data_IF_405093556650
#
_entry.id   IF_405093556650
#
_cell.length_a   1.000
_cell.length_b   1.000
_cell.length_c   1.000
_cell.angle_alpha   90.00
_cell.angle_beta   90.00
_cell.angle_gamma   90.00
#
_symmetry.space_group_name_H-M   'P 1'
#
loop_
_entity.id
_entity.type
_entity.pdbx_description
1 polymer ?
#
# COMPACT_ATOMS: atom_id res chain seq x y z
N UNK A 1 -2.26 -17.71 -24.29
CA UNK A 1 -1.54 -16.17 -25.04
C UNK A 1 -0.38 -16.14 -24.54
N UNK A 2 0.66 -16.01 -24.91
CA UNK A 2 2.15 -16.24 -24.42
C UNK A 2 1.90 -14.77 -24.45
N UNK A 3 2.97 -14.26 -22.90
CA UNK A 3 3.08 -12.74 -22.29
C UNK A 3 4.45 -12.53 -22.99
N UNK A 4 4.18 -11.50 -24.10
CA UNK A 4 5.34 -11.25 -24.95
C UNK A 4 6.51 -10.49 -24.36
N UNK A 5 7.73 -10.90 -23.88
CA UNK A 5 8.76 -10.26 -22.87
C UNK A 5 9.29 -8.63 -23.44
N UNK A 6 8.44 -7.72 -22.93
CA UNK A 6 9.24 -6.63 -23.40
C UNK A 6 10.65 -6.56 -23.20
N UNK A 7 11.41 -6.19 -24.34
CA UNK A 7 12.80 -5.89 -24.10
C UNK A 7 12.37 -4.41 -24.40
N UNK A 8 13.31 -4.46 -22.28
CA UNK A 8 13.73 -3.12 -22.19
C UNK A 8 14.48 -1.92 -23.14
N UNK A 9 15.32 -2.62 -24.06
CA UNK A 9 16.46 -1.88 -24.72
C UNK A 9 15.65 -1.72 -26.13
N UNK A 10 14.48 -1.75 -26.33
CA UNK A 10 13.86 -1.91 -27.21
C UNK A 10 12.81 -0.94 -27.57
N UNK A 11 12.73 0.03 -26.14
CA UNK A 11 11.95 0.90 -25.84
C UNK A 11 12.59 2.13 -26.64
N UNK A 12 11.33 2.94 -27.05
CA UNK A 12 11.73 4.50 -27.46
C UNK A 12 12.66 5.60 -26.67
N UNK A 13 13.47 6.08 -26.65
CA UNK A 13 14.59 6.64 -25.96
C UNK A 13 13.75 7.92 -24.77
N UNK A 14 12.72 8.31 -25.25
CA UNK A 14 11.59 8.72 -24.13
C UNK A 14 11.11 7.96 -23.11
N UNK A 15 11.05 6.69 -23.41
CA UNK A 15 10.43 5.57 -22.41
C UNK A 15 11.68 4.54 -21.67
N UNK A 16 13.32 5.26 -22.29
CA UNK A 16 14.31 4.69 -21.22
C UNK A 16 14.15 5.91 -20.09
N UNK A 17 13.39 5.47 -19.28
CA UNK A 17 13.96 5.64 -17.37
C UNK A 17 15.38 5.51 -17.40
N UNK A 18 16.32 6.67 -17.29
CA UNK A 18 17.60 6.41 -16.42
C UNK A 18 17.58 6.01 -15.09
N UNK A 19 18.51 5.14 -14.45
CA UNK A 19 18.37 5.10 -13.47
C UNK A 19 19.08 5.91 -12.52
N UNK A 20 18.52 6.70 -12.32
CA UNK A 20 18.92 8.36 -11.33
C UNK A 20 19.00 8.48 -9.98
N UNK A 21 19.61 8.16 -9.18
CA UNK A 21 19.91 7.68 -8.03
C UNK A 21 19.30 8.83 -7.09
N UNK A 22 19.62 10.10 -7.93
CA UNK A 22 18.51 11.39 -7.11
C UNK A 22 16.86 11.10 -7.11
N UNK A 23 16.57 10.83 -8.33
CA UNK A 23 15.37 9.86 -8.81
C UNK A 23 14.80 9.49 -7.78
N UNK A 24 15.44 8.16 -7.62
CA UNK A 24 15.43 7.07 -6.45
C UNK A 24 15.12 8.20 -5.13
N UNK A 25 16.10 8.35 -4.91
CA UNK A 25 16.09 9.53 -3.34
C UNK A 25 14.66 10.07 -2.85
N UNK A 26 14.69 10.84 -4.25
CA UNK A 26 13.15 11.90 -4.14
C UNK A 26 12.34 10.75 -4.15
N UNK A 27 11.93 9.91 -4.81
CA UNK A 27 10.97 9.44 -4.99
C UNK A 27 10.78 8.32 -3.33
N UNK A 28 11.85 7.60 -2.57
CA UNK A 28 12.07 7.28 -1.48
C UNK A 28 11.36 8.38 -0.45
N UNK A 29 12.04 9.39 -0.54
CA UNK A 29 11.33 10.29 0.78
C UNK A 29 10.23 11.10 0.39
N UNK A 30 9.46 11.33 -0.74
CA UNK A 30 8.49 10.96 -1.00
C UNK A 30 7.38 10.24 -0.30
N UNK A 31 7.81 9.07 -0.69
CA UNK A 31 6.85 7.78 -0.11
C UNK A 31 6.91 7.64 1.38
N UNK A 32 8.11 8.07 2.15
CA UNK A 32 7.88 8.03 3.42
C UNK A 32 7.35 8.77 4.09
N UNK A 33 7.55 10.29 3.59
CA UNK A 33 6.59 11.31 4.24
C UNK A 33 4.99 11.39 3.76
N UNK A 34 4.87 10.72 3.00
CA UNK A 34 3.38 10.42 2.83
C UNK A 34 2.92 9.34 4.22
N UNK A 35 3.73 8.22 4.13
CA UNK A 35 3.46 7.11 5.09
C UNK A 35 2.96 7.75 6.24
N UNK A 36 4.30 8.66 6.74
CA UNK A 36 4.23 9.32 8.36
C UNK A 36 3.55 10.06 8.26
N UNK A 37 2.79 11.13 7.10
CA UNK A 37 1.80 11.70 7.74
C UNK A 37 0.73 11.25 7.65
N UNK A 38 0.07 10.09 7.02
CA UNK A 38 -0.89 9.18 7.30
C UNK A 38 -1.10 8.17 8.61
N UNK A 39 0.21 7.84 9.09
CA UNK A 39 0.59 6.91 10.32
C UNK A 39 0.13 8.26 11.53
N UNK A 40 0.22 9.11 11.17
CA UNK A 40 0.15 10.58 12.61
C UNK A 40 -1.24 11.08 12.11
N UNK A 41 -1.69 11.07 10.78
CA UNK A 41 -3.29 11.45 10.94
C UNK A 41 -3.97 10.27 11.80
N UNK A 42 -3.81 8.95 11.52
CA UNK A 42 -4.42 7.73 12.26
C UNK A 42 -4.16 8.05 13.86
N UNK A 43 -3.25 8.18 14.04
CA UNK A 43 -2.62 8.37 15.83
C UNK A 43 -3.02 9.49 16.33
N UNK A 44 -3.81 10.52 15.21
CA UNK A 44 -4.82 11.61 15.87
C UNK A 44 -5.82 11.15 16.97
N UNK A 45 -6.55 10.48 15.82
CA UNK A 45 -7.75 9.58 15.83
C UNK A 45 -7.81 8.97 17.43
N UNK A 46 -9.00 9.98 18.03
CA UNK A 46 -9.29 9.30 19.50
C UNK A 46 -10.28 8.23 19.92
N UNK A 47 -10.66 7.92 19.19
CA UNK A 47 -11.91 6.47 19.02
C UNK A 47 -11.76 5.06 18.30
N UNK A 48 -11.91 4.50 18.65
CA UNK A 48 -12.10 3.08 17.74
C UNK A 48 -12.79 3.22 16.79
N UNK A 49 -13.63 3.84 16.99
CA UNK A 49 -15.04 4.17 16.23
C UNK A 49 -14.65 4.97 14.68
N UNK A 50 -13.35 6.37 15.47
CA UNK A 50 -13.40 6.93 14.87
C UNK A 50 -12.07 6.48 13.19
N UNK A 51 -11.16 5.83 14.30
CA UNK A 51 -10.57 5.02 13.44
C UNK A 51 -11.56 4.10 11.90
N UNK A 52 -12.32 3.56 12.57
CA UNK A 52 -13.25 2.67 11.70
C UNK A 52 -13.90 3.43 10.40
N UNK A 53 -14.00 4.67 10.67
CA UNK A 53 -14.95 5.89 9.81
C UNK A 53 -13.45 6.85 9.26
N UNK A 54 -12.66 6.28 9.44
CA UNK A 54 -11.74 7.55 8.82
C UNK A 54 -11.42 7.12 7.03
N UNK A 55 -11.72 8.01 6.67
CA UNK A 55 -11.78 8.44 4.79
C UNK A 55 -10.42 8.65 4.21
N UNK A 56 -9.64 7.94 3.84
CA UNK A 56 -8.39 7.64 3.10
C UNK A 56 -8.94 8.45 1.73
N UNK A 57 -9.92 7.55 0.82
CA UNK A 57 -10.73 8.11 -0.13
C UNK A 57 -11.92 7.94 -0.35
N UNK A 58 -12.77 8.44 -1.51
CA UNK A 58 -14.13 8.54 -1.80
C UNK A 58 -14.40 7.28 -2.21
N UNK A 59 -13.57 6.28 -2.73
CA UNK A 59 -13.96 4.89 -2.87
C UNK A 59 -13.51 3.52 -1.64
N UNK A 60 -13.48 4.60 -0.61
CA UNK A 60 -12.79 3.04 0.41
C UNK A 60 -13.66 2.12 0.67
N UNK A 61 -14.90 1.99 0.38
CA UNK A 61 -15.29 0.90 0.23
C UNK A 61 -15.57 -0.25 -0.43
N UNK A 62 -14.95 0.64 -1.68
CA UNK A 62 -15.18 -0.20 -3.29
C UNK A 62 -13.23 -0.80 -2.96
N UNK A 63 -12.21 -0.23 -2.82
CA UNK A 63 -11.47 -0.82 -2.15
C UNK A 63 -11.19 -1.79 -1.48
N UNK A 64 -11.68 -1.79 -0.15
CA UNK A 64 -12.10 -2.48 0.91
C UNK A 64 -12.24 -3.88 0.36
N UNK A 65 -13.68 -3.70 -0.17
CA UNK A 65 -14.05 -4.91 -0.65
C UNK A 65 -13.99 -5.65 -1.45
N UNK A 66 -12.84 -5.53 -2.28
CA UNK A 66 -11.99 -5.73 -3.95
C UNK A 66 -10.97 -6.22 -2.97
N UNK A 67 -10.40 -5.71 -1.80
CA UNK A 67 -9.11 -6.42 -1.02
C UNK A 67 -9.88 -7.63 -0.87
N UNK A 68 -10.51 -7.40 0.27
CA UNK A 68 -10.85 -8.61 0.73
C UNK A 68 -11.23 -10.08 -0.02
N UNK A 69 -12.45 -9.39 -1.29
CA UNK A 69 -12.63 -10.43 -1.91
C UNK A 69 -11.11 -11.10 -2.69
N UNK A 70 -10.56 -10.46 -2.61
CA UNK A 70 -9.33 -11.06 -3.76
C UNK A 70 -8.42 -11.74 -3.02
N UNK A 71 -8.49 -11.36 -1.48
CA UNK A 71 -7.17 -11.75 -0.42
C UNK A 71 -8.00 -11.84 1.08
N UNK A 72 -9.11 -12.70 0.90
CA UNK A 72 -10.00 -13.20 2.15
C UNK A 72 -9.02 -13.34 3.75
N UNK A 73 -8.39 -14.29 2.80
CA UNK A 73 -7.20 -14.71 4.48
C UNK A 73 -5.81 -14.22 4.16
N UNK A 74 -5.76 -12.95 3.81
CA UNK A 74 -4.42 -12.51 3.95
C UNK A 74 -4.24 -11.28 5.43
N UNK A 75 -3.36 -12.12 5.99
CA UNK A 75 -2.93 -11.12 7.35
C UNK A 75 -2.64 -10.13 7.46
N UNK A 76 -3.00 -8.90 7.92
CA UNK A 76 -2.93 -7.23 7.59
C UNK A 76 -1.79 -7.12 9.06
N UNK A 77 -1.83 -8.10 9.77
CA UNK A 77 -0.59 -7.89 11.66
C UNK A 77 -0.51 -9.08 11.54
N UNK A 78 0.67 -9.74 11.76
CA UNK A 78 1.75 -9.27 10.39
C UNK A 78 1.54 -9.28 9.30
N UNK A 79 2.08 -8.39 8.13
CA UNK A 79 2.10 -8.42 6.64
C UNK A 79 3.13 -10.12 6.53
N UNK A 80 2.72 -10.74 5.81
CA UNK A 80 3.68 -12.15 5.21
C UNK A 80 4.38 -11.75 4.17
N UNK A 81 5.50 -11.03 4.34
CA UNK A 81 6.51 -10.00 2.93
C UNK A 81 7.33 -11.27 2.36
N UNK A 82 7.08 -12.33 3.09
CA UNK A 82 7.62 -13.70 2.14
C UNK A 82 6.74 -13.82 0.75
N UNK A 83 5.59 -14.67 1.34
CA UNK A 83 4.21 -14.59 0.57
C UNK A 83 3.94 -13.29 -0.25
N UNK A 84 3.59 -12.06 -0.25
CA UNK A 84 3.71 -10.82 -0.86
C UNK A 84 4.46 -10.62 -2.11
N UNK A 85 5.97 -11.42 -1.82
CA UNK A 85 6.82 -11.64 -3.19
C UNK A 85 7.11 -12.49 -3.61
N UNK A 86 6.29 -13.78 -3.39
CA UNK A 86 6.25 -14.94 -4.07
C UNK A 86 5.15 -14.25 -5.47
N UNK A 87 5.79 -15.51 -6.62
CA UNK A 87 5.44 -14.93 -8.11
C UNK A 87 3.74 -15.00 -8.24
N UNK A 88 3.04 -15.84 -7.49
CA UNK A 88 1.57 -16.30 -7.64
C UNK A 88 0.86 -14.81 -7.19
N UNK A 89 1.33 -14.47 -5.59
CA UNK A 89 1.11 -13.46 -5.08
C UNK A 89 1.11 -12.25 -5.70
N UNK A 90 2.29 -12.01 -6.65
CA UNK A 90 2.47 -11.06 -7.18
C UNK A 90 1.90 -10.77 -8.31
N UNK A 91 0.94 -11.54 -9.19
CA UNK A 91 0.24 -11.68 -10.26
C UNK A 91 -0.74 -11.41 -9.46
N UNK A 92 -1.29 -11.92 -8.51
CA UNK A 92 -2.67 -11.59 -8.08
C UNK A 92 -3.07 -10.20 -7.31
N UNK A 93 -1.73 -9.64 -7.15
CA UNK A 93 -1.56 -8.07 -6.33
C UNK A 93 -1.69 -7.20 -7.31
N UNK A 94 -0.80 -7.64 -8.73
CA UNK A 94 -0.83 -6.71 -10.06
C UNK A 94 -2.24 -6.94 -11.14
N UNK A 95 -2.90 -7.75 -10.43
CA UNK A 95 -4.14 -7.64 -11.86
C UNK A 95 -4.91 -7.29 -10.25
N UNK A 96 -4.95 -6.90 -9.27
CA UNK A 96 -6.05 -6.33 -8.40
C UNK A 96 -5.20 -4.64 -8.49
N UNK A 97 -4.76 -4.73 -8.59
CA UNK A 97 -3.67 -3.27 -8.82
C UNK A 97 -4.24 -2.59 -9.64
N UNK A 98 -4.24 -3.00 -10.81
CA UNK A 98 -4.21 -2.13 -11.98
C UNK A 98 -5.76 -2.32 -12.39
N UNK A 99 -6.67 -2.96 -11.13
CA UNK A 99 -8.44 -2.44 -11.70
C UNK A 99 -8.60 -1.17 -11.24
N UNK A 100 -7.80 -0.77 -10.46
CA UNK A 100 -7.77 0.81 -9.58
C UNK A 100 -7.40 1.51 -10.74
N UNK A 101 -6.43 1.62 -11.61
CA UNK A 101 -6.02 2.67 -12.04
C UNK A 101 -6.90 3.68 -12.54
N UNK A 102 -7.95 3.54 -12.95
CA UNK A 102 -8.62 4.50 -13.11
C UNK A 102 -9.65 4.72 -12.51
N UNK A 103 -9.61 4.41 -11.33
CA UNK A 103 -10.23 4.77 -9.97
C UNK A 103 -9.59 5.70 -8.97
N UNK A 104 -8.23 5.50 -8.76
CA UNK A 104 -6.99 6.03 -7.40
C UNK A 104 -6.47 6.94 -8.60
N UNK A 105 -6.66 7.85 -8.03
CA UNK A 105 -5.23 9.04 -8.42
C UNK A 105 -3.65 8.48 -8.35
N UNK A 106 -3.12 8.48 -9.32
CA UNK A 106 -1.28 8.16 -8.48
C UNK A 106 -1.60 6.87 -7.46
N UNK A 107 -2.58 5.61 -8.63
CA UNK A 107 -2.67 4.06 -7.84
C UNK A 107 -1.39 3.77 -7.65
N UNK A 108 -0.03 3.88 -8.43
CA UNK A 108 0.90 3.38 -8.86
C UNK A 108 1.88 3.92 -7.72
N UNK A 109 1.83 4.99 -7.74
CA UNK A 109 2.55 5.50 -6.84
C UNK A 109 3.43 4.98 -5.36
N UNK A 110 4.89 5.15 -5.25
CA UNK A 110 5.74 4.82 -3.96
C UNK A 110 4.79 4.98 -2.35
N UNK A 111 4.71 4.43 -1.88
CA UNK A 111 4.25 4.82 -0.60
C UNK A 111 4.89 3.68 0.45
N UNK A 112 5.16 3.51 1.62
CA UNK A 112 5.57 2.85 2.86
C UNK A 112 4.52 2.50 3.79
N UNK A 113 4.17 0.90 3.62
CA UNK A 113 3.59 0.20 4.72
C UNK A 113 4.00 -0.33 5.81
N UNK A 114 3.49 -0.33 6.64
CA UNK A 114 4.05 -1.21 8.18
C UNK A 114 4.32 -2.48 7.61
N UNK A 115 5.17 -3.54 8.47
CA UNK A 115 5.05 -4.88 8.25
C UNK A 115 4.14 -5.55 8.90
N UNK A 116 4.05 -4.69 10.18
CA UNK A 116 3.52 -5.38 11.32
C UNK A 116 2.91 -3.88 11.60
N UNK A 117 1.51 -3.84 12.16
CA UNK A 117 0.51 -2.54 12.73
C UNK A 117 1.16 -2.47 14.34
N UNK A 118 1.74 -3.24 14.66
CA UNK A 118 1.54 -3.02 16.08
C UNK A 118 2.95 -2.59 16.43
N UNK A 119 4.02 -1.97 15.83
CA UNK A 119 4.56 -1.61 15.58
C UNK A 119 4.83 -0.08 14.54
N UNK A 120 5.94 0.96 15.50
CA UNK A 120 6.18 2.38 14.34
C UNK A 120 6.46 2.15 13.28
N UNK A 121 6.01 3.44 12.37
CA UNK A 121 6.85 3.36 10.85
C UNK A 121 8.68 3.38 11.26
N UNK A 122 9.26 2.37 10.95
CA UNK A 122 10.76 2.44 10.59
C UNK A 122 11.27 1.59 9.89
N UNK A 123 13.16 1.90 9.36
CA UNK A 123 13.85 0.86 8.66
C UNK A 123 13.46 -0.73 8.36
N UNK A 124 13.15 -1.31 9.75
CA UNK A 124 12.79 -2.88 9.92
C UNK A 124 11.38 -3.07 9.78
N UNK A 125 10.89 -2.03 9.93
CA UNK A 125 8.77 -2.37 9.76
C UNK A 125 8.17 -1.69 8.18
N UNK A 126 8.91 -1.16 7.63
CA UNK A 126 8.40 -0.42 6.48
C UNK A 126 8.74 -0.81 5.15
N UNK A 127 7.89 -1.80 4.06
CA UNK A 127 8.05 -1.93 2.72
C UNK A 127 7.48 -0.82 2.11
N UNK A 128 7.79 -1.09 0.83
CA UNK A 128 7.23 -0.10 -0.12
C UNK A 128 6.76 -0.79 -1.13
N UNK A 129 5.06 -0.06 -1.05
CA UNK A 129 4.22 -0.55 -1.79
C UNK A 129 3.61 0.63 -2.73
N UNK A 130 3.00 0.13 -4.00
CA UNK A 130 1.92 0.88 -4.65
C UNK A 130 0.66 1.62 -3.56
N UNK A 131 0.71 2.48 -3.75
CA UNK A 131 -0.91 3.83 -3.33
C UNK A 131 -1.75 2.97 -2.67
N UNK A 132 -2.32 2.16 -4.02
CA UNK A 132 -3.32 1.53 -3.77
C UNK A 132 -3.15 0.55 -2.54
N UNK A 133 -2.29 -0.16 -2.92
CA UNK A 133 -1.65 -1.72 -1.99
C UNK A 133 -1.73 -0.84 -0.50
N UNK A 134 -1.24 0.16 -0.47
CA UNK A 134 -1.16 0.89 0.77
C UNK A 134 -2.49 1.50 1.50
N UNK A 135 -3.30 1.30 0.94
CA UNK A 135 -5.04 1.79 0.70
C UNK A 135 -5.42 0.81 1.42
N UNK A 136 -5.16 -0.38 0.45
CA UNK A 136 -6.43 -1.85 0.66
C UNK A 136 -5.50 -2.20 2.50
N UNK A 137 -4.32 -2.23 2.77
CA UNK A 137 -3.61 -2.59 4.00
C UNK A 137 -4.28 -1.79 4.84
N UNK A 138 -4.34 -0.54 5.05
CA UNK A 138 -4.68 0.47 6.03
C UNK A 138 -6.23 0.98 6.00
N UNK A 139 -6.71 0.71 5.23
CA UNK A 139 -8.47 0.48 5.68
C UNK A 139 -8.41 -1.03 6.25
N UNK A 140 -8.04 -1.83 5.69
CA UNK A 140 -8.35 -2.77 6.06
C UNK A 140 -7.83 -3.15 7.97
N UNK A 141 -6.34 -2.76 8.06
CA UNK A 141 -6.07 -2.28 9.31
C UNK A 141 -7.05 -1.67 10.30
N UNK A 142 -7.46 -0.49 9.86
CA UNK A 142 -8.87 0.39 10.74
C UNK A 142 -9.84 -0.34 11.08
N UNK A 143 -10.44 -0.85 9.69
CA UNK A 143 -11.92 -1.63 10.12
C UNK A 143 -11.91 -2.81 10.65
N UNK A 144 -10.51 -3.56 10.86
CA UNK A 144 -10.91 -4.60 11.18
C UNK A 144 -10.00 -4.86 13.04
N UNK A 145 -9.88 -3.29 13.45
CA UNK A 145 -9.02 -3.29 14.32
C UNK A 145 -7.60 -3.34 14.70
N UNK A 146 -7.13 -3.80 13.35
CA UNK A 146 -5.21 -4.01 13.70
C UNK A 146 -4.80 -2.45 13.97
N UNK A 147 -5.44 -1.33 14.15
CA UNK A 147 -4.63 0.01 14.10
C UNK A 147 -5.39 0.28 15.62
N UNK A 148 -6.29 -0.58 16.45
CA UNK A 148 -6.78 0.31 17.68
C UNK A 148 -5.93 0.18 18.48
N UNK A 149 -4.90 0.18 18.40
CA UNK A 149 -3.78 0.23 19.73
C UNK A 149 -3.13 1.77 19.50
N UNK A 150 -3.69 2.45 18.69
CA UNK A 150 -3.25 3.78 18.35
C UNK A 150 -4.43 4.72 19.28
N UNK A 151 -5.49 4.01 19.67
CA UNK A 151 -6.50 4.78 20.59
C UNK A 151 -6.00 4.00 22.21
N UNK A 152 -5.83 4.72 22.99
CA UNK A 152 -5.70 3.90 23.92
C UNK A 152 -6.37 3.20 24.89
N UNK A 153 -6.09 2.75 25.49
CA UNK A 153 -7.51 1.41 26.14
C UNK A 153 -8.02 2.72 26.64
N UNK A 154 -9.69 2.40 26.32
CA UNK A 154 -10.41 2.89 27.28
C UNK A 154 -10.26 2.34 28.62
#
# INVERSE_FOLDING_TARGET
MSAQVIDLNSLPEDAKVSNDQKIEEDWAEYAFKFAETFEMLLKSIKTKQGLKQFKFTPQDDLIYTGFRKSFPNLSVQPLDVKTMKDKAHQLQWYQLLEAYKTVVTDYNHGSIVRVNSMQNLGPENGIIVPRIQFYMIELARCREGCNDQFVGVE
#
